data_IF_156868169026
#
_entry.id   IF_156868169026
#
_cell.length_a   1.000
_cell.length_b   1.000
_cell.length_c   1.000
_cell.angle_alpha   90.00
_cell.angle_beta   90.00
_cell.angle_gamma   90.00
#
_symmetry.space_group_name_H-M   'P 1'
#
loop_
_entity.id
_entity.type
_entity.pdbx_description
1 polymer ?
#
# COMPACT_ATOMS: atom_id res chain seq x y z
N UNK A 1 -5.14 18.79 -8.31
CA UNK A 1 -4.29 17.82 -7.17
C UNK A 1 -2.97 18.04 -7.38
N UNK A 2 -2.00 18.43 -6.05
CA UNK A 2 -0.47 18.19 -6.31
C UNK A 2 0.03 17.12 -6.07
N UNK A 3 -0.10 15.99 -7.09
CA UNK A 3 0.11 14.52 -6.81
C UNK A 3 1.96 14.37 -7.80
N UNK A 4 2.94 13.78 -7.23
CA UNK A 4 3.74 13.68 -8.17
C UNK A 4 3.64 12.99 -9.19
N UNK A 5 4.66 13.83 -10.29
CA UNK A 5 4.23 13.40 -11.99
C UNK A 5 4.55 12.27 -11.79
N UNK A 6 5.52 11.02 -11.43
CA UNK A 6 6.13 9.62 -10.78
C UNK A 6 4.78 8.98 -11.23
N UNK A 7 4.05 9.71 -9.81
CA UNK A 7 2.84 8.56 -9.70
C UNK A 7 1.15 8.57 -10.68
N UNK A 8 1.44 10.13 -10.98
CA UNK A 8 0.23 9.89 -12.15
C UNK A 8 1.24 9.07 -13.72
N UNK A 9 2.03 9.13 -13.65
CA UNK A 9 2.34 8.18 -14.73
C UNK A 9 1.98 6.63 -14.12
N UNK A 10 2.45 6.03 -13.08
CA UNK A 10 2.00 4.86 -12.61
C UNK A 10 0.74 4.83 -12.42
N UNK A 11 -0.42 5.53 -12.31
CA UNK A 11 -1.49 5.36 -12.28
C UNK A 11 -2.72 5.55 -14.03
N UNK A 12 -1.36 6.56 -14.91
CA UNK A 12 -2.25 6.00 -16.39
C UNK A 12 -1.56 4.83 -16.28
N UNK A 13 -0.44 4.19 -16.35
CA UNK A 13 -0.37 2.85 -16.95
C UNK A 13 -0.92 1.58 -16.07
N UNK A 14 -1.44 1.76 -15.09
CA UNK A 14 -2.23 1.10 -14.34
C UNK A 14 -3.83 0.93 -15.04
N UNK A 15 -3.94 1.76 -15.87
CA UNK A 15 -5.45 1.59 -16.53
C UNK A 15 -6.63 2.24 -15.36
N UNK A 16 -6.08 2.86 -14.57
CA UNK A 16 -6.72 3.83 -13.76
C UNK A 16 -7.54 4.88 -14.61
N UNK A 17 -8.64 4.34 -15.16
CA UNK A 17 -9.15 5.30 -16.09
C UNK A 17 -9.54 6.97 -14.86
N UNK A 18 -10.10 7.69 -15.13
CA UNK A 18 -10.58 8.65 -14.49
C UNK A 18 -11.58 8.36 -13.60
N UNK A 19 -10.60 8.24 -11.78
CA UNK A 19 -11.47 8.16 -10.89
C UNK A 19 -12.55 8.74 -10.42
N UNK A 20 -13.73 7.46 -10.44
CA UNK A 20 -15.07 8.13 -9.61
C UNK A 20 -15.19 9.38 -8.72
N UNK A 21 -16.42 10.25 -8.72
CA UNK A 21 -16.55 11.21 -8.07
C UNK A 21 -16.13 10.76 -6.53
N UNK A 22 -16.68 9.70 -6.24
CA UNK A 22 -16.46 9.12 -4.70
C UNK A 22 -14.66 8.99 -4.54
N UNK A 23 -14.11 8.19 -5.79
CA UNK A 23 -12.64 8.26 -5.20
C UNK A 23 -12.11 9.62 -5.29
N UNK A 24 -12.06 10.89 -6.52
CA UNK A 24 -11.57 11.33 -6.21
C UNK A 24 -11.44 12.45 -4.69
N UNK A 25 -12.98 12.51 -4.42
CA UNK A 25 -13.21 13.21 -2.82
C UNK A 25 -11.94 12.31 -1.75
N UNK A 26 -12.22 10.85 -1.31
CA UNK A 26 -11.64 10.22 -0.65
C UNK A 26 -9.87 10.54 -0.83
N UNK A 27 -9.21 10.63 -2.10
CA UNK A 27 -7.96 10.78 -2.57
C UNK A 27 -7.88 12.27 -1.78
N UNK A 28 -8.80 13.07 -2.24
CA UNK A 28 -8.04 14.43 -1.45
C UNK A 28 -8.19 14.44 -0.08
N UNK A 29 -9.28 14.04 0.89
CA UNK A 29 -9.71 14.10 2.04
C UNK A 29 -8.40 12.90 3.14
N UNK A 30 -7.64 12.20 2.00
CA UNK A 30 -6.68 11.13 2.79
C UNK A 30 -5.44 11.95 2.55
N UNK A 31 -5.51 12.56 1.84
CA UNK A 31 -4.11 13.96 1.59
C UNK A 31 -3.73 14.42 2.02
N UNK A 32 -4.64 14.83 2.81
CA UNK A 32 -5.07 16.26 3.63
C UNK A 32 -4.35 15.48 5.18
N UNK A 33 -4.40 14.41 5.79
CA UNK A 33 -3.22 13.80 6.86
C UNK A 33 -4.68 14.23 8.19
N UNK A 34 -5.60 13.68 7.52
CA UNK A 34 -7.15 12.89 8.11
C UNK A 34 -7.66 12.30 8.02
N UNK A 35 -8.17 11.32 9.39
CA UNK A 35 -8.64 10.25 9.65
C UNK A 35 -10.05 10.12 8.41
N UNK A 36 -10.05 8.90 7.37
CA UNK A 36 -11.03 8.85 6.66
C UNK A 36 -11.83 7.46 6.82
N UNK A 37 -13.17 8.01 6.95
CA UNK A 37 -14.15 6.65 6.77
C UNK A 37 -14.55 7.04 5.28
N UNK A 38 -14.18 5.73 4.24
CA UNK A 38 -14.52 5.92 2.76
C UNK A 38 -15.41 4.07 2.60
N UNK A 39 -16.70 4.75 2.70
CA UNK A 39 -17.99 3.45 2.28
C UNK A 39 -17.95 2.96 0.46
N UNK A 40 -17.04 2.28 0.24
CA UNK A 40 -16.99 1.59 -1.10
C UNK A 40 -17.47 0.04 -1.31
N UNK A 41 -18.23 -0.10 -2.39
CA UNK A 41 -18.74 -1.62 -2.27
C UNK A 41 -17.89 -2.34 -2.92
N UNK A 42 -16.77 -2.12 -3.70
CA UNK A 42 -15.64 -3.16 -4.34
C UNK A 42 -14.22 -2.74 -3.37
N UNK A 43 -13.60 -4.11 -3.72
CA UNK A 43 -12.23 -4.12 -2.37
C UNK A 43 -10.94 -3.15 -3.85
N UNK A 44 -11.15 -3.61 -5.02
CA UNK A 44 -9.78 -3.34 -5.85
C UNK A 44 -10.22 -1.85 -6.30
N UNK A 45 -10.99 -1.38 -6.51
CA UNK A 45 -11.94 0.01 -6.61
C UNK A 45 -11.59 1.04 -5.25
N UNK A 46 -12.01 0.33 -4.43
CA UNK A 46 -11.64 0.98 -3.24
C UNK A 46 -10.08 1.26 -3.10
N UNK A 47 -9.47 -0.08 -2.95
CA UNK A 47 -7.82 0.12 -2.80
C UNK A 47 -7.10 0.76 -4.03
N UNK A 48 -7.29 0.87 -4.82
CA UNK A 48 -6.80 1.95 -6.31
C UNK A 48 -7.05 3.47 -5.92
N UNK A 49 -8.08 3.75 -4.98
CA UNK A 49 -8.40 5.05 -4.40
C UNK A 49 -7.73 5.55 -3.11
N UNK A 50 -7.05 4.39 -2.54
CA UNK A 50 -6.61 4.52 -1.24
C UNK A 50 -4.93 4.63 -1.30
N UNK A 51 -4.57 3.23 -2.28
CA UNK A 51 -3.16 4.02 -2.91
C UNK A 51 -2.52 5.11 -3.13
N UNK A 52 -2.92 5.51 -4.06
CA UNK A 52 -2.58 7.38 -4.67
C UNK A 52 -2.44 7.84 -3.29
N UNK A 53 -3.40 8.30 -2.64
CA UNK A 53 -2.67 9.30 -1.28
C UNK A 53 -1.25 8.33 -0.46
N UNK A 54 -1.42 6.93 -0.14
CA UNK A 54 -0.45 6.61 0.56
C UNK A 54 1.21 6.88 -0.09
N UNK A 55 0.92 6.36 -1.48
CA UNK A 55 2.18 6.49 -2.21
C UNK A 55 2.21 8.46 -2.43
N UNK A 56 1.51 9.03 -2.36
CA UNK A 56 1.85 10.03 -2.27
C UNK A 56 2.36 10.84 -1.18
N UNK A 57 2.01 10.24 0.12
CA UNK A 57 3.17 10.75 1.13
C UNK A 57 3.97 10.17 1.78
N UNK A 58 4.26 8.80 1.25
CA UNK A 58 5.55 8.11 1.24
C UNK A 58 6.70 8.63 1.21
N UNK A 59 7.32 8.94 2.00
CA UNK A 59 8.92 9.29 1.69
C UNK A 59 9.99 7.60 1.70
N UNK A 60 10.08 7.57 -0.40
CA UNK A 60 10.79 6.41 -0.84
C UNK A 60 12.39 6.90 -0.68
N UNK A 61 12.91 8.04 0.34
CA UNK A 61 14.35 7.71 0.13
C UNK A 61 14.86 7.57 1.54
N UNK A 62 13.65 7.15 2.62
CA UNK A 62 13.32 6.32 3.92
C UNK A 62 13.28 4.74 3.75
N UNK A 63 14.15 3.91 3.82
CA UNK A 63 13.75 2.27 3.72
C UNK A 63 13.49 1.89 5.32
N UNK A 64 12.11 2.36 5.82
CA UNK A 64 11.51 2.21 7.14
C UNK A 64 10.20 2.17 6.71
N UNK A 65 9.40 1.46 7.55
CA UNK A 65 8.14 0.76 7.91
C UNK A 65 7.12 2.18 8.25
N UNK A 66 6.94 2.68 7.11
CA UNK A 66 5.98 3.79 7.06
C UNK A 66 4.49 3.72 7.08
N UNK A 67 3.77 2.86 6.48
CA UNK A 67 2.33 2.08 5.84
C UNK A 67 2.38 0.65 6.48
N UNK A 68 0.92 0.89 7.45
CA UNK A 68 0.51 -0.78 7.36
C UNK A 68 -0.94 -0.79 6.93
N UNK A 69 -0.84 -1.43 5.95
CA UNK A 69 -2.46 -2.28 5.47
C UNK A 69 -3.20 -3.66 5.71
N UNK A 70 -3.99 -3.53 6.59
CA UNK A 70 -4.40 -4.87 7.37
C UNK A 70 -5.67 -5.14 6.02
N UNK A 71 -6.27 -6.38 6.18
CA UNK A 71 -6.95 -7.11 4.99
C UNK A 71 -7.41 -8.37 5.38
N UNK A 72 -8.26 -9.04 5.37
CA UNK A 72 -8.76 -9.82 5.99
C UNK A 72 -8.24 -11.35 5.41
N UNK A 73 -8.02 -11.65 3.73
CA UNK A 73 -7.37 -12.85 3.20
C UNK A 73 -6.31 -12.28 2.71
N UNK A 74 -5.67 -13.67 3.00
CA UNK A 74 -4.23 -13.91 2.36
C UNK A 74 -4.38 -13.16 0.68
N UNK A 75 -5.28 -13.77 -0.24
CA UNK A 75 -5.78 -13.03 -1.74
C UNK A 75 -5.95 -11.92 -1.75
N UNK A 76 -6.54 -10.99 -0.51
CA UNK A 76 -6.33 -9.48 -0.65
C UNK A 76 -5.25 -8.83 -0.11
N UNK A 77 -4.13 -9.76 0.52
CA UNK A 77 -3.12 -9.03 0.37
C UNK A 77 -1.97 -8.97 -0.88
N UNK A 78 -2.11 -10.50 -1.34
CA UNK A 78 -1.61 -10.75 -2.77
C UNK A 78 -2.02 -8.98 -3.68
N UNK A 79 -3.30 -8.83 -4.07
CA UNK A 79 -3.79 -8.19 -4.69
C UNK A 79 -3.23 -6.53 -4.28
N UNK A 80 -3.73 -6.23 -3.25
CA UNK A 80 -3.33 -5.22 -2.82
C UNK A 80 -1.73 -5.19 -3.11
N UNK A 81 -0.77 -5.70 -2.72
CA UNK A 81 0.51 -5.23 -2.92
C UNK A 81 0.82 -5.40 -4.38
N UNK A 82 0.28 -6.07 -5.45
CA UNK A 82 0.11 -5.94 -6.89
C UNK A 82 -0.05 -4.28 -7.87
N UNK A 83 -1.57 -4.24 -6.37
CA UNK A 83 -1.99 -3.38 -6.83
C UNK A 83 -1.02 -1.49 -6.39
N UNK A 84 -0.09 -1.65 -5.16
CA UNK A 84 0.82 -0.65 -4.74
C UNK A 84 1.89 -0.52 -5.73
N UNK A 85 2.54 -1.78 -5.93
CA UNK A 85 3.62 -1.63 -6.46
C UNK A 85 3.87 -1.27 -7.98
N UNK A 86 2.44 -1.86 -9.01
CA UNK A 86 2.03 -1.12 -10.30
C UNK A 86 2.01 0.43 -10.32
N UNK A 87 1.19 1.09 -9.39
CA UNK A 87 0.80 2.26 -8.96
C UNK A 87 2.09 3.16 -8.72
N UNK A 88 2.88 2.47 -7.93
CA UNK A 88 3.88 2.80 -7.46
C UNK A 88 5.45 2.69 -8.27
N UNK A 89 5.23 1.89 -9.36
CA UNK A 89 6.39 1.37 -9.67
C UNK A 89 7.39 2.40 -10.18
N UNK A 90 6.95 3.75 -10.73
CA UNK A 90 7.39 4.98 -11.37
C UNK A 90 8.58 5.55 -9.96
N UNK A 91 7.84 5.39 -8.80
CA UNK A 91 8.38 6.19 -7.74
C UNK A 91 9.06 5.52 -6.73
N UNK A 92 9.49 3.95 -7.59
CA UNK A 92 10.72 3.35 -6.55
C UNK A 92 10.12 2.65 -5.02
N UNK A 93 8.81 2.78 -4.72
CA UNK A 93 8.31 1.74 -3.61
C UNK A 93 8.63 0.15 -3.50
N UNK A 94 8.75 0.16 -1.79
CA UNK A 94 8.91 -1.39 -1.87
C UNK A 94 7.83 -1.25 -0.75
N UNK A 95 7.41 -3.09 -1.18
CA UNK A 95 6.13 -3.40 -0.48
C UNK A 95 6.10 -4.95 -0.33
N UNK A 96 6.41 -4.97 1.24
CA UNK A 96 6.01 -6.43 1.81
C UNK A 96 4.66 -6.94 2.00
N UNK A 97 4.65 -8.04 2.06
CA UNK A 97 3.51 -8.99 1.89
C UNK A 97 3.55 -9.81 2.97
N UNK A 98 2.89 -9.83 4.59
CA UNK A 98 2.93 -10.74 5.41
C UNK A 98 1.69 -11.79 4.85
N UNK A 99 2.05 -12.82 4.34
CA UNK A 99 0.90 -14.24 4.17
C UNK A 99 0.84 -15.57 5.42
N UNK A 100 1.85 -15.10 5.57
CA UNK A 100 2.25 -16.74 6.79
C UNK A 100 2.97 -16.71 7.45
N UNK A 101 3.51 -15.63 8.21
CA UNK A 101 5.03 -15.18 8.97
C UNK A 101 6.42 -14.97 7.55
N UNK A 102 7.29 -15.29 8.80
CA UNK A 102 8.69 -15.72 8.13
C UNK A 102 8.90 -16.96 8.01
N UNK A 103 9.00 -17.32 6.57
CA UNK A 103 9.14 -18.84 5.91
C UNK A 103 10.19 -18.82 5.29
N UNK A 104 10.98 -17.90 5.09
CA UNK A 104 12.18 -18.22 3.85
C UNK A 104 13.58 -17.58 4.51
N UNK A 105 14.46 -17.23 4.04
CA UNK A 105 15.77 -16.82 4.28
C UNK A 105 15.24 -15.67 3.25
N UNK A 106 14.73 -15.15 2.05
CA UNK A 106 14.23 -14.08 0.84
C UNK A 106 13.59 -13.35 1.87
N UNK A 107 12.70 -13.84 2.79
CA UNK A 107 11.55 -12.78 3.75
C UNK A 107 12.59 -11.84 4.99
N UNK A 108 13.78 -13.02 5.36
CA UNK A 108 14.06 -12.34 6.36
C UNK A 108 15.28 -11.04 5.60
N UNK A 109 15.87 -11.74 4.55
CA UNK A 109 16.60 -9.98 3.69
C UNK A 109 15.90 -9.24 3.43
N UNK A 110 14.37 -9.49 3.15
CA UNK A 110 13.40 -8.38 2.79
C UNK A 110 13.09 -7.22 4.00
N UNK A 111 13.19 -7.79 5.42
CA UNK A 111 12.71 -7.23 6.42
C UNK A 111 14.14 -6.25 6.84
N UNK A 112 15.47 -7.33 6.72
CA UNK A 112 16.55 -6.02 6.78
C UNK A 112 17.04 -5.18 5.88
N UNK A 113 16.44 -5.45 4.41
CA UNK A 113 16.67 -4.48 3.85
C UNK A 113 15.86 -3.15 3.92
N UNK A 114 14.77 -3.37 5.18
CA UNK A 114 13.38 -2.62 5.48
C UNK A 114 12.31 -2.76 3.78
N UNK A 115 11.43 -2.00 4.50
CA UNK A 115 10.19 -1.97 2.87
C UNK A 115 9.58 -0.68 3.72
N UNK A 116 8.70 0.58 3.04
CA UNK A 116 8.16 1.25 3.25
C UNK A 116 6.65 1.24 3.61
N UNK A 117 5.71 -0.29 2.64
CA UNK A 117 4.65 -0.32 2.80
C UNK A 117 4.59 -2.14 3.18
N UNK A 118 3.90 -2.19 4.22
CA UNK A 118 3.72 -3.87 4.70
C UNK A 118 2.27 -3.48 4.53
N UNK A 119 1.74 -5.11 4.06
CA UNK A 119 0.62 -5.47 3.94
C UNK A 119 -0.06 -7.10 4.31
N UNK A 120 -0.75 -7.39 5.28
CA UNK A 120 -0.62 -8.48 5.81
C UNK A 120 -2.14 -8.65 6.22
N UNK A 121 -2.67 -10.04 6.88
CA UNK A 121 -3.63 -10.13 7.32
C UNK A 121 -3.62 -9.22 8.83
N UNK A 122 -3.98 -9.45 9.74
CA UNK A 122 -4.01 -8.94 11.28
C UNK A 122 -3.17 -10.10 12.04
N UNK A 123 -3.40 -11.62 11.83
CA UNK A 123 -2.41 -12.55 12.68
C UNK A 123 -1.02 -12.52 12.04
N UNK A 124 -0.90 -12.44 10.57
CA UNK A 124 0.34 -12.27 10.39
C UNK A 124 1.25 -11.75 11.19
N UNK A 125 0.29 -10.19 11.16
CA UNK A 125 0.81 -9.17 11.13
C UNK A 125 1.50 -8.73 12.55
N UNK A 126 0.43 -9.39 13.32
CA UNK A 126 0.57 -9.61 15.29
C UNK A 126 1.75 -10.97 15.81
N UNK A 127 2.01 -11.70 14.41
CA UNK A 127 2.63 -12.95 14.83
C UNK A 127 4.49 -12.00 14.80
N UNK A 128 4.67 -11.18 14.08
CA UNK A 128 5.65 -10.55 13.02
C UNK A 128 5.93 -9.60 14.26
N UNK A 129 5.03 -8.81 15.10
CA UNK A 129 5.51 -8.28 15.83
C UNK A 129 5.75 -8.49 17.11
N UNK A 130 4.87 -9.66 17.55
CA UNK A 130 5.52 -10.16 18.81
C UNK A 130 7.08 -10.70 18.31
N UNK A 131 7.37 -11.37 17.43
CA UNK A 131 8.79 -11.94 16.97
C UNK A 131 9.59 -10.77 16.70
N UNK A 132 9.39 -9.11 17.66
CA UNK A 132 10.42 -7.82 17.24
C UNK A 132 10.92 -7.99 15.51
N UNK A 133 10.35 -8.43 14.42
CA UNK A 133 10.74 -8.56 13.15
C UNK A 133 9.92 -7.31 12.12
N UNK A 134 9.11 -6.78 12.93
CA UNK A 134 8.45 -5.28 11.73
C UNK A 134 8.86 -4.46 13.38
#
# INVERSE_FOLDING_TARGET
MNVRELLIRGVYDYDVERPAAVQQSAIKTCISDHDAHIPVRSGTKKMKAVAIPILQQLDVKVADYQVLILTPTQESVQEIQKIVLALGHYVDVTCYACIDGINTRNDVKRLEAGAQIVVGTPECVYDMLERSVL
#
